data_IF_489902353405
#
_entry.id   IF_489902353405
#
_cell.length_a   1.000
_cell.length_b   1.000
_cell.length_c   1.000
_cell.angle_alpha   90.00
_cell.angle_beta   90.00
_cell.angle_gamma   90.00
#
_symmetry.space_group_name_H-M   'P 1'
#
loop_
_entity.id
_entity.type
_entity.pdbx_description
1 polymer ?
#
# COMPACT_ATOMS: atom_id res chain seq x y z
N UNK A 1 10.60 -5.18 -18.08
CA UNK A 1 9.09 -5.87 -18.63
C UNK A 1 9.29 -4.95 -19.93
N UNK A 2 9.23 -5.65 -20.98
CA UNK A 2 8.35 -4.50 -22.65
C UNK A 2 6.94 -4.36 -21.91
N UNK A 3 6.50 -3.58 -23.32
CA UNK A 3 5.12 -3.15 -22.57
C UNK A 3 3.80 -4.21 -22.92
N UNK A 4 4.24 -4.99 -23.71
CA UNK A 4 3.50 -6.21 -23.70
C UNK A 4 3.30 -7.30 -22.25
N UNK A 5 4.70 -7.44 -21.79
CA UNK A 5 4.74 -8.07 -20.93
C UNK A 5 4.12 -7.15 -19.37
N UNK A 6 4.08 -5.95 -19.64
CA UNK A 6 3.28 -5.09 -18.72
C UNK A 6 1.73 -5.26 -18.66
N UNK A 7 1.73 -5.64 -19.65
CA UNK A 7 0.14 -5.10 -20.05
C UNK A 7 -0.78 -6.73 -19.56
N UNK A 8 0.13 -7.64 -19.91
CA UNK A 8 -0.28 -9.09 -19.33
C UNK A 8 -0.94 -9.52 -18.24
N UNK A 9 0.48 -8.75 -17.40
CA UNK A 9 0.37 -8.51 -15.86
C UNK A 9 -0.82 -7.67 -15.13
N UNK A 10 -1.03 -6.52 -16.06
CA UNK A 10 -2.28 -5.66 -15.94
C UNK A 10 -3.38 -6.44 -16.21
N UNK A 11 -3.10 -7.03 -16.86
CA UNK A 11 -4.80 -8.34 -17.25
C UNK A 11 -4.92 -9.28 -16.65
N UNK A 12 -4.20 -9.49 -15.47
CA UNK A 12 -4.61 -10.30 -14.83
C UNK A 12 -4.94 -9.98 -13.50
N UNK A 13 -5.32 -8.76 -13.39
CA UNK A 13 -5.64 -7.63 -12.13
C UNK A 13 -7.06 -6.86 -12.88
N UNK A 14 -6.98 -6.31 -13.92
CA UNK A 14 -7.44 -5.40 -14.31
C UNK A 14 -8.31 -6.01 -15.76
N UNK A 15 -9.83 -5.82 -16.06
CA UNK A 15 -10.40 -6.41 -16.95
C UNK A 15 -10.57 -5.20 -17.99
N UNK A 16 -10.27 -5.38 -19.18
CA UNK A 16 -10.77 -4.42 -20.20
C UNK A 16 -9.99 -3.25 -20.25
N UNK A 17 -10.20 -2.18 -21.00
CA UNK A 17 -9.15 -0.84 -20.95
C UNK A 17 -8.15 -1.10 -21.64
N UNK A 18 -8.01 -1.98 -22.78
CA UNK A 18 -6.57 -2.08 -23.29
C UNK A 18 -5.93 -0.86 -23.66
N UNK A 19 -6.51 0.18 -24.00
CA UNK A 19 -5.68 1.49 -24.62
C UNK A 19 -5.02 2.22 -23.30
N UNK A 20 -5.84 2.42 -22.05
CA UNK A 20 -5.01 2.71 -21.08
C UNK A 20 -4.34 2.11 -20.77
N UNK A 21 -4.12 0.39 -20.16
CA UNK A 21 -2.89 -0.36 -19.92
C UNK A 21 -1.38 -0.39 -21.04
N UNK A 22 -1.92 -0.15 -22.44
CA UNK A 22 -0.94 0.62 -23.64
C UNK A 22 -0.21 1.54 -23.17
N UNK A 23 -1.43 3.10 -22.81
CA UNK A 23 -0.80 4.08 -22.29
C UNK A 23 0.45 4.02 -21.16
N UNK A 24 0.04 3.18 -20.28
CA UNK A 24 0.77 3.06 -18.73
C UNK A 24 2.00 2.29 -19.34
N UNK A 25 1.91 1.39 -19.92
CA UNK A 25 2.90 0.18 -20.17
C UNK A 25 3.66 0.94 -21.17
N UNK A 26 3.93 2.16 -22.06
CA UNK A 26 4.69 3.03 -22.89
C UNK A 26 5.25 4.08 -21.66
N UNK A 27 4.38 4.66 -20.74
CA UNK A 27 5.05 5.41 -19.91
C UNK A 27 6.20 4.98 -19.05
N UNK A 28 5.80 3.60 -18.24
CA UNK A 28 7.27 2.91 -17.51
C UNK A 28 7.95 2.20 -18.61
N UNK A 29 7.55 2.23 -20.13
CA UNK A 29 8.77 1.70 -20.80
C UNK A 29 9.38 3.17 -21.07
N UNK A 30 9.25 4.01 -21.39
CA UNK A 30 10.10 5.38 -21.28
C UNK A 30 11.02 5.50 -20.09
N UNK A 31 10.55 5.40 -18.96
CA UNK A 31 11.38 5.78 -17.58
C UNK A 31 12.64 4.31 -17.86
N UNK A 32 12.03 3.18 -18.25
CA UNK A 32 13.70 2.52 -18.85
C UNK A 32 14.35 2.91 -19.72
N UNK A 33 13.65 3.64 -20.34
CA UNK A 33 14.74 4.03 -22.06
C UNK A 33 15.43 5.35 -21.46
N UNK A 34 14.85 6.19 -20.97
CA UNK A 34 15.39 6.91 -20.24
C UNK A 34 16.68 7.09 -19.48
N UNK A 35 16.70 6.14 -18.33
CA UNK A 35 17.78 5.46 -17.78
C UNK A 35 19.17 4.83 -18.58
N UNK A 36 18.63 4.15 -20.04
CA UNK A 36 19.98 3.72 -20.81
C UNK A 36 20.71 5.11 -21.60
N UNK A 37 19.95 6.29 -21.25
CA UNK A 37 20.41 7.47 -21.72
C UNK A 37 21.78 7.78 -21.39
N UNK A 38 22.63 8.64 -22.02
CA UNK A 38 23.88 9.44 -21.37
C UNK A 38 23.35 10.64 -20.56
N UNK A 39 23.98 10.86 -19.56
CA UNK A 39 23.75 11.60 -18.67
C UNK A 39 23.25 13.28 -19.06
N UNK A 40 23.52 13.56 -19.95
CA UNK A 40 23.51 14.85 -20.64
C UNK A 40 21.52 14.86 -20.75
N UNK A 41 21.39 14.10 -21.61
CA UNK A 41 20.17 13.78 -22.75
C UNK A 41 19.14 13.80 -20.95
N UNK A 42 19.98 12.23 -20.42
CA UNK A 42 18.87 11.87 -19.38
C UNK A 42 17.96 12.77 -18.84
N UNK A 43 18.60 14.08 -18.47
CA UNK A 43 18.20 15.03 -17.17
C UNK A 43 16.44 15.64 -18.11
N UNK A 44 17.56 16.04 -19.66
CA UNK A 44 16.35 16.76 -20.49
C UNK A 44 15.11 15.55 -20.68
N UNK A 45 15.17 14.42 -20.31
CA UNK A 45 13.79 13.75 -21.02
C UNK A 45 12.61 13.34 -19.88
N UNK A 46 11.85 14.69 -20.08
CA UNK A 46 10.50 14.68 -18.67
C UNK A 46 10.08 13.30 -18.81
N UNK A 47 9.33 13.09 -17.67
CA UNK A 47 8.47 11.87 -17.57
C UNK A 47 6.83 12.04 -19.07
N UNK A 48 6.28 11.37 -19.57
CA UNK A 48 5.23 11.63 -20.22
C UNK A 48 4.36 11.29 -19.28
N UNK A 49 3.63 12.33 -18.23
CA UNK A 49 2.50 12.06 -17.83
C UNK A 49 1.31 11.69 -18.09
N UNK A 50 0.07 11.20 -17.32
CA UNK A 50 -1.07 10.73 -18.14
C UNK A 50 -2.25 11.35 -18.17
N UNK A 51 -3.32 11.87 -18.75
CA UNK A 51 -4.45 11.87 -18.41
C UNK A 51 -5.60 11.00 -18.45
N UNK A 52 -6.39 10.26 -17.39
CA UNK A 52 -6.95 8.91 -17.59
C UNK A 52 -8.50 9.83 -17.61
N UNK A 53 -9.11 9.72 -18.83
CA UNK A 53 -10.58 10.48 -18.84
C UNK A 53 -11.76 9.29 -19.28
N UNK A 54 -12.81 9.09 -17.66
CA UNK A 54 -13.32 8.50 -17.41
C UNK A 54 -14.19 8.17 -16.73
N UNK A 55 -15.83 7.56 -16.96
CA UNK A 55 -16.45 6.97 -15.58
C UNK A 55 -16.02 6.82 -14.19
N UNK A 56 -16.42 7.22 -13.33
CA UNK A 56 -16.31 6.16 -11.82
C UNK A 56 -16.25 4.90 -11.87
N UNK A 57 -15.30 4.52 -11.26
CA UNK A 57 -15.36 2.59 -11.22
C UNK A 57 -14.85 1.77 -12.19
N UNK A 58 -14.54 2.28 -13.07
CA UNK A 58 -13.54 1.96 -14.75
C UNK A 58 -12.39 1.09 -14.35
N UNK A 59 -11.35 1.68 -13.22
CA UNK A 59 -10.75 1.18 -12.83
C UNK A 59 -9.16 1.95 -13.22
N UNK A 60 -9.63 3.46 -13.38
CA UNK A 60 -8.58 4.02 -13.64
C UNK A 60 -7.07 4.52 -12.34
N UNK A 61 -7.75 4.30 -11.16
CA UNK A 61 -7.01 4.17 -9.80
C UNK A 61 -6.32 3.01 -10.03
N UNK A 62 -7.28 1.67 -10.00
CA UNK A 62 -6.67 0.18 -10.04
C UNK A 62 -5.74 -0.22 -10.87
N UNK A 63 -5.41 0.70 -12.75
CA UNK A 63 -4.21 0.57 -13.74
C UNK A 63 -3.28 1.18 -12.75
N UNK A 64 -3.14 2.64 -12.03
CA UNK A 64 -2.30 3.03 -11.81
C UNK A 64 -1.39 2.39 -10.46
N UNK A 65 -2.57 1.69 -9.54
CA UNK A 65 -1.78 1.01 -8.58
C UNK A 65 -1.21 -0.34 -8.67
N UNK A 66 -1.77 -0.72 -9.91
CA UNK A 66 -1.02 -1.82 -10.12
C UNK A 66 -0.27 -1.84 -10.79
N UNK A 67 -0.09 -0.61 -11.43
CA UNK A 67 1.28 -0.62 -12.40
C UNK A 67 2.58 -0.15 -10.96
N UNK A 68 2.55 0.95 -9.82
CA UNK A 68 3.24 0.87 -8.92
C UNK A 68 3.62 -0.40 -8.30
N UNK A 69 2.75 -0.91 -8.31
CA UNK A 69 2.93 -2.35 -7.33
C UNK A 69 3.78 -3.12 -8.14
N UNK A 70 3.45 -3.42 -9.86
CA UNK A 70 4.49 -4.36 -10.66
C UNK A 70 5.58 -3.60 -10.71
N UNK A 71 6.20 -2.70 -10.82
CA UNK A 71 7.17 -1.50 -11.06
C UNK A 71 8.28 -1.74 -9.65
N UNK A 72 7.72 -1.47 -8.49
CA UNK A 72 7.95 -1.69 -6.80
C UNK A 72 8.18 -0.37 -7.34
N UNK A 73 7.23 0.85 -7.39
CA UNK A 73 7.31 2.02 -7.22
C UNK A 73 6.81 2.76 -6.12
N UNK A 74 6.96 3.88 -5.45
CA UNK A 74 6.45 4.19 -4.53
C UNK A 74 5.18 4.85 -5.19
N UNK A 75 4.08 5.00 -4.64
CA UNK A 75 2.80 5.56 -5.08
C UNK A 75 2.31 6.23 -4.14
N UNK A 76 1.30 6.85 -4.25
CA UNK A 76 -0.02 8.16 -3.67
C UNK A 76 -0.61 8.26 -4.30
N UNK A 77 -1.86 8.39 -3.57
CA UNK A 77 -3.21 8.36 -4.34
C UNK A 77 -4.00 10.12 -3.81
N UNK A 78 -3.85 11.03 -4.30
CA UNK A 78 -4.40 12.41 -4.07
C UNK A 78 -5.62 12.52 -4.62
N UNK A 79 -6.38 13.50 -3.48
CA UNK A 79 -7.53 14.09 -4.13
C UNK A 79 -7.34 15.63 -4.87
N UNK A 80 -7.76 16.08 -5.87
CA UNK A 80 -7.58 17.51 -6.24
C UNK A 80 -8.39 18.44 -5.28
N UNK A 81 -9.52 17.94 -4.99
CA UNK A 81 -10.42 18.84 -4.52
C UNK A 81 -9.80 18.89 -2.78
N UNK A 82 -8.87 18.31 -2.19
CA UNK A 82 -8.26 18.24 -0.93
C UNK A 82 -7.69 19.37 -0.94
N UNK A 83 -7.08 19.97 -2.06
CA UNK A 83 -6.38 21.22 -1.98
C UNK A 83 -7.29 22.77 -2.07
N UNK A 84 -8.78 22.49 -2.60
CA UNK A 84 -9.37 23.27 -2.61
C UNK A 84 -9.99 24.32 -1.27
N UNK A 85 -9.88 23.79 -0.07
CA UNK A 85 -10.71 24.19 1.02
C UNK A 85 -9.83 25.34 1.70
N UNK A 86 -10.43 26.41 1.29
CA UNK A 86 -9.82 27.71 2.25
C UNK A 86 -10.08 27.90 4.03
N UNK A 87 -8.92 26.87 4.60
CA UNK A 87 -9.45 26.65 6.29
C UNK A 87 -8.23 26.24 6.62
N UNK A 88 -7.38 27.43 7.33
CA UNK A 88 -6.41 27.27 8.89
C UNK A 88 -5.32 26.21 8.97
N UNK A 89 -5.50 25.11 7.85
CA UNK A 89 -4.80 24.26 8.32
C UNK A 89 -4.12 23.65 6.47
N UNK A 90 -4.53 24.27 5.76
CA UNK A 90 -3.93 23.91 4.34
C UNK A 90 -3.41 22.40 3.71
N UNK A 91 -3.53 21.61 3.77
CA UNK A 91 -2.50 20.21 2.76
C UNK A 91 -1.72 21.10 2.14
N UNK A 92 -0.73 21.88 1.92
CA UNK A 92 0.25 22.16 0.98
C UNK A 92 0.28 21.13 -0.10
N UNK A 93 0.07 21.32 -1.66
CA UNK A 93 0.44 20.55 -2.39
C UNK A 93 1.78 19.74 -2.42
N UNK A 94 2.84 20.25 -1.98
CA UNK A 94 4.11 20.07 -1.63
C UNK A 94 3.66 18.29 -0.71
N UNK A 95 2.61 18.13 0.26
CA UNK A 95 2.27 17.37 1.27
C UNK A 95 1.93 15.64 0.44
N UNK A 96 1.67 15.82 -0.75
CA UNK A 96 1.50 14.57 -1.23
C UNK A 96 3.51 13.80 -1.69
N UNK A 97 4.15 15.06 -2.04
CA UNK A 97 5.73 14.31 -2.77
C UNK A 97 6.00 13.83 -1.12
N UNK A 98 5.48 14.66 0.21
CA UNK A 98 6.34 14.04 1.93
C UNK A 98 5.87 12.62 1.64
N UNK A 99 4.41 12.19 1.42
CA UNK A 99 3.49 11.34 1.70
C UNK A 99 4.66 10.01 0.62
N UNK A 100 4.55 10.65 -1.08
CA UNK A 100 5.23 9.83 -1.16
C UNK A 100 6.54 9.28 -1.07
N UNK A 101 7.49 10.10 -0.13
CA UNK A 101 8.83 9.60 0.41
C UNK A 101 8.99 8.93 1.09
N UNK A 102 7.12 8.99 2.06
CA UNK A 102 7.41 7.95 3.25
C UNK A 102 6.85 6.39 3.08
N UNK A 103 6.29 6.79 1.81
CA UNK A 103 5.64 5.55 0.81
C UNK A 103 7.12 4.69 0.38
N UNK A 104 7.99 5.56 0.11
CA UNK A 104 9.36 4.90 -0.61
C UNK A 104 10.06 4.47 0.82
N UNK A 105 10.45 4.93 1.70
CA UNK A 105 11.13 4.66 3.17
C UNK A 105 10.44 3.23 3.67
N UNK A 106 8.95 2.94 3.40
CA UNK A 106 8.63 1.46 3.61
C UNK A 106 8.76 0.57 2.72
N UNK A 107 8.83 1.35 1.68
CA UNK A 107 9.37 -0.11 0.36
C UNK A 107 10.60 -0.18 0.25
N UNK A 108 11.71 0.41 0.70
CA UNK A 108 13.22 0.30 1.25
C UNK A 108 13.47 -0.40 2.39
N UNK A 109 12.37 0.40 3.36
CA UNK A 109 12.76 -1.07 4.79
C UNK A 109 12.33 -2.26 4.62
N UNK A 110 11.42 -2.71 4.05
CA UNK A 110 11.22 -4.09 3.83
C UNK A 110 11.96 -4.43 3.09
N UNK A 111 12.81 -3.88 1.68
CA UNK A 111 13.03 -4.98 0.96
C UNK A 111 15.18 -4.55 1.29
N UNK A 112 15.38 -3.94 2.95
CA UNK A 112 16.69 -4.08 3.30
C UNK A 112 16.34 -5.16 4.18
N UNK A 113 15.35 -5.55 4.70
CA UNK A 113 14.81 -6.20 5.61
C UNK A 113 14.50 -7.85 5.17
N UNK A 114 14.77 -7.69 3.75
CA UNK A 114 15.03 -9.47 3.40
C UNK A 114 16.26 -9.64 3.11
N UNK A 115 16.84 -8.39 3.05
CA UNK A 115 18.28 -8.73 2.77
C UNK A 115 18.93 -8.88 3.77
N UNK A 116 18.89 -8.73 4.93
CA UNK A 116 19.58 -8.57 5.96
C UNK A 116 18.93 -10.03 7.00
N UNK A 117 17.84 -10.76 6.53
CA UNK A 117 17.17 -11.42 7.46
C UNK A 117 18.46 -12.86 7.93
N UNK A 118 18.69 -13.19 6.63
CA UNK A 118 20.05 -14.30 7.29
C UNK A 118 20.83 -14.23 8.14
N UNK A 119 21.59 -12.66 8.51
CA UNK A 119 22.48 -11.90 8.81
C UNK A 119 22.04 -11.60 10.58
N UNK A 120 20.70 -11.73 10.24
CA UNK A 120 19.99 -11.35 11.76
C UNK A 120 19.39 -12.55 12.23
N UNK A 121 19.24 -13.48 11.65
CA UNK A 121 18.94 -15.11 12.27
C UNK A 121 20.48 -15.47 12.92
N UNK A 122 21.63 -15.34 12.12
CA UNK A 122 22.61 -15.56 12.81
C UNK A 122 23.16 -14.90 13.83
N UNK A 123 23.06 -13.45 14.01
CA UNK A 123 23.01 -12.36 15.06
C UNK A 123 22.27 -13.10 16.02
N UNK A 124 21.09 -13.53 16.16
CA UNK A 124 19.94 -13.87 16.76
C UNK A 124 20.67 -15.08 17.89
N UNK A 125 20.79 -16.11 16.89
CA UNK A 125 21.50 -17.46 17.47
C UNK A 125 22.16 -17.22 18.87
N UNK A 126 23.53 -16.59 17.98
CA UNK A 126 24.70 -16.30 18.79
C UNK A 126 24.63 -15.48 19.92
N UNK A 127 23.45 -14.58 20.41
CA UNK A 127 22.86 -13.98 21.22
C UNK A 127 22.16 -14.73 21.94
N UNK A 128 21.49 -15.77 21.67
CA UNK A 128 20.87 -16.44 22.47
C UNK A 128 21.89 -17.94 22.34
N UNK A 129 22.53 -17.89 22.22
CA UNK A 129 23.98 -18.72 22.44
C UNK A 129 24.75 -18.52 23.82
N UNK A 130 24.87 -16.84 23.68
CA UNK A 130 25.45 -15.99 25.20
C UNK A 130 24.86 -16.14 26.27
N UNK A 131 23.05 -16.22 26.24
CA UNK A 131 22.35 -15.89 26.91
C UNK A 131 22.27 -17.55 27.67
N UNK A 132 22.42 -18.54 27.08
CA UNK A 132 22.09 -20.08 27.38
C UNK A 132 23.74 -20.59 27.85
N UNK A 133 24.99 -20.04 27.19
CA UNK A 133 26.37 -20.11 27.77
C UNK A 133 27.01 -18.80 27.97
N UNK A 134 26.50 -18.06 28.93
CA UNK A 134 27.87 -17.00 28.73
C UNK A 134 29.06 -17.61 29.07
N UNK A 135 29.72 -16.58 28.81
CA UNK A 135 31.80 -16.51 28.50
C UNK A 135 31.79 -16.59 30.05
N UNK A 136 32.57 -17.25 30.50
CA UNK A 136 33.44 -16.75 31.74
C UNK A 136 34.35 -15.90 31.97
N UNK A 137 34.16 -14.77 32.73
CA UNK A 137 35.20 -13.58 32.92
C UNK A 137 36.07 -13.61 32.73
N UNK A 138 37.14 -14.71 32.91
CA UNK A 138 38.41 -14.82 33.35
C UNK A 138 38.87 -16.42 32.56
N UNK A 139 39.76 -16.95 31.70
CA UNK A 139 40.20 -17.74 31.82
C UNK A 139 41.96 -17.58 31.91
N UNK A 140 42.26 -17.61 33.48
CA UNK A 140 43.70 -17.60 33.74
C UNK A 140 44.50 -18.11 32.39
N UNK A 141 46.20 -17.15 32.61
CA UNK A 141 46.73 -17.60 31.64
C UNK A 141 47.59 -18.87 31.31
N UNK A 142 47.45 -20.11 32.69
CA UNK A 142 47.67 -21.19 32.83
C UNK A 142 47.53 -21.85 31.99
N UNK A 143 47.87 -23.11 31.95
CA UNK A 143 47.47 -24.60 31.50
C UNK A 143 46.13 -24.52 31.90
N UNK A 144 45.80 -24.66 32.74
CA UNK A 144 44.53 -24.90 33.59
C UNK A 144 43.41 -23.87 32.61
N UNK A 145 43.71 -22.70 32.33
CA UNK A 145 42.78 -21.88 31.85
C UNK A 145 42.76 -22.34 30.10
N UNK A 146 43.43 -22.38 29.96
CA UNK A 146 43.54 -22.85 28.13
C UNK A 146 42.26 -24.41 28.18
N UNK A 147 42.51 -25.20 28.84
CA UNK A 147 41.83 -26.51 29.18
C UNK A 147 40.40 -25.74 29.11
N UNK A 148 40.21 -25.38 30.09
CA UNK A 148 39.28 -24.70 30.22
C UNK A 148 38.04 -23.80 29.43
N UNK A 149 38.89 -22.98 28.61
CA UNK A 149 38.94 -22.49 27.32
C UNK A 149 38.00 -23.45 26.40
N UNK A 150 39.19 -24.75 25.69
CA UNK A 150 38.72 -25.75 25.21
C UNK A 150 37.61 -26.21 25.80
N UNK A 151 37.32 -26.82 26.34
CA UNK A 151 35.90 -27.10 27.11
C UNK A 151 34.81 -26.15 26.87
N UNK A 152 35.02 -24.98 27.20
CA UNK A 152 33.96 -24.24 27.25
C UNK A 152 33.57 -23.85 25.46
N UNK A 153 34.32 -23.89 24.91
CA UNK A 153 34.63 -23.81 23.08
C UNK A 153 33.72 -24.88 23.08
N UNK A 154 33.81 -26.44 23.26
CA UNK A 154 33.44 -27.50 22.55
C UNK A 154 31.72 -27.52 23.38
N UNK A 155 31.22 -26.67 24.31
CA UNK A 155 30.06 -26.77 25.05
C UNK A 155 29.68 -26.06 24.43
N UNK A 156 29.77 -24.90 23.84
CA UNK A 156 28.95 -23.88 22.98
C UNK A 156 28.45 -23.93 21.30
N UNK A 157 29.84 -25.01 21.16
CA UNK A 157 29.50 -25.91 19.92
C UNK A 157 28.34 -26.86 19.91
N UNK A 158 28.14 -27.43 21.09
CA UNK A 158 27.26 -28.45 21.41
C UNK A 158 26.01 -27.71 21.09
N UNK A 159 26.04 -26.72 22.12
CA UNK A 159 24.43 -25.95 22.01
C UNK A 159 24.16 -25.09 21.15
N UNK A 160 25.01 -24.69 20.13
CA UNK A 160 24.32 -24.58 18.82
C UNK A 160 24.12 -24.97 17.67
N UNK A 161 24.52 -26.42 18.19
CA UNK A 161 24.06 -27.36 17.08
C UNK A 161 22.52 -27.97 18.12
N UNK A 162 22.34 -28.25 19.47
CA UNK A 162 20.85 -28.15 19.89
C UNK A 162 20.45 -27.03 19.51
N UNK A 163 20.70 -25.75 19.63
CA UNK A 163 19.61 -24.81 18.97
C UNK A 163 19.08 -24.60 17.65
N UNK A 164 20.10 -25.15 17.09
CA UNK A 164 19.89 -25.03 15.47
C UNK A 164 18.42 -25.96 15.13
N UNK A 165 19.08 -27.18 15.88
CA UNK A 165 18.12 -28.07 15.86
C UNK A 165 16.85 -28.36 16.40
N UNK A 166 16.30 -27.70 17.06
CA UNK A 166 15.30 -26.93 18.20
C UNK A 166 14.82 -27.39 19.20
N UNK A 167 15.78 -28.31 19.51
CA UNK A 167 16.11 -28.64 21.28
C UNK A 167 15.84 -28.14 22.38
N UNK A 168 16.17 -27.00 22.17
CA UNK A 168 16.11 -25.93 23.05
C UNK A 168 15.30 -24.75 23.69
N UNK A 169 14.32 -25.16 22.60
CA UNK A 169 12.90 -23.76 22.81
C UNK A 169 12.17 -23.81 23.98
N UNK A 170 12.05 -24.80 24.45
CA UNK A 170 11.23 -24.51 25.88
C UNK A 170 12.24 -23.98 26.85
N UNK A 171 13.49 -23.58 27.02
CA UNK A 171 14.44 -23.79 27.81
C UNK A 171 13.75 -22.19 28.28
N UNK A 172 14.10 -21.62 29.47
CA UNK A 172 14.31 -20.40 29.79
C UNK A 172 15.64 -19.47 29.82
N UNK A 173 15.04 -18.32 29.72
CA UNK A 173 16.65 -17.33 29.44
C UNK A 173 15.52 -16.07 29.53
N UNK A 174 16.80 -15.40 30.79
CA UNK A 174 16.48 -14.07 31.37
C UNK A 174 17.13 -12.88 29.64
N UNK A 175 15.94 -12.47 29.80
CA UNK A 175 16.26 -11.35 27.87
C UNK A 175 15.77 -9.53 28.79
N UNK A 176 16.51 -9.04 28.53
CA UNK A 176 16.50 -7.73 29.19
C UNK A 176 15.86 -6.67 28.09
N UNK A 177 14.56 -6.47 28.21
CA UNK A 177 13.77 -5.72 27.15
C UNK A 177 13.54 -4.37 27.37
N UNK A 178 14.08 -3.38 26.43
CA UNK A 178 13.87 -2.38 26.61
C UNK A 178 11.90 -2.30 26.70
N UNK A 179 11.57 -1.45 27.20
CA UNK A 179 10.24 -1.15 27.16
C UNK A 179 10.53 0.37 26.92
N UNK A 180 9.56 0.72 25.41
CA UNK A 180 8.34 1.90 25.52
C UNK A 180 8.20 2.06 26.68
N UNK A 181 7.94 3.26 27.03
CA UNK A 181 7.47 3.89 27.99
C UNK A 181 6.19 4.56 27.68
N UNK A 182 4.91 3.84 27.05
CA UNK A 182 3.83 4.55 26.77
C UNK A 182 3.51 5.90 27.70
N UNK A 183 3.62 6.74 27.65
CA UNK A 183 3.17 8.03 28.33
C UNK A 183 1.65 7.41 28.49
N UNK A 184 1.08 7.46 29.61
CA UNK A 184 0.07 7.17 30.13
C UNK A 184 -0.48 8.84 29.88
N UNK A 185 -0.97 9.03 29.07
CA UNK A 185 -1.58 10.72 28.62
C UNK A 185 -2.70 11.21 29.60
N UNK A 186 -2.61 12.22 30.98
CA UNK A 186 -3.59 12.26 31.13
C UNK A 186 -4.04 13.31 30.05
N UNK A 187 -5.42 12.41 29.67
CA UNK A 187 -5.94 13.21 29.02
C UNK A 187 -7.21 14.41 29.83
N UNK A 188 -6.52 15.46 29.48
CA UNK A 188 -7.71 16.87 29.76
C UNK A 188 -6.38 17.74 29.69
N UNK A 189 -6.15 18.39 28.15
CA UNK A 189 -5.99 19.73 28.11
C UNK A 189 -5.85 20.03 26.32
N UNK A 190 -6.39 20.11 25.50
CA UNK A 190 -6.77 20.12 24.14
C UNK A 190 -5.66 20.64 23.47
N UNK A 191 -4.17 19.99 23.19
CA UNK A 191 -2.90 20.63 22.56
C UNK A 191 -2.51 19.84 21.75
N UNK A 192 -3.39 19.08 21.02
CA UNK A 192 -2.95 17.66 20.12
C UNK A 192 -1.79 17.85 19.07
N UNK A 193 -1.17 18.77 18.65
CA UNK A 193 -0.43 19.47 17.66
C UNK A 193 1.00 19.50 18.40
N UNK A 194 1.49 19.81 19.28
CA UNK A 194 2.63 19.63 20.05
C UNK A 194 3.02 18.25 20.61
N UNK A 195 1.67 17.71 20.97
CA UNK A 195 2.61 16.56 21.83
C UNK A 195 3.61 15.38 20.96
N UNK A 196 3.38 14.84 19.55
CA UNK A 196 4.04 13.67 18.71
C UNK A 196 5.68 15.05 18.91
N UNK A 197 5.92 16.01 18.67
CA UNK A 197 7.41 16.26 18.71
C UNK A 197 7.74 16.44 20.26
N UNK A 198 6.92 17.14 21.19
CA UNK A 198 7.37 16.74 22.44
C UNK A 198 7.86 15.17 22.79
N UNK A 199 6.94 14.41 22.78
CA UNK A 199 7.13 13.17 23.18
C UNK A 199 8.57 12.19 22.18
N UNK A 200 8.78 12.82 20.74
CA UNK A 200 10.04 12.38 20.37
C UNK A 200 11.14 12.96 21.32
N UNK A 201 11.30 14.04 21.93
CA UNK A 201 12.00 14.61 22.53
C UNK A 201 12.32 14.24 23.52
N UNK A 202 10.74 13.99 24.28
CA UNK A 202 11.12 12.93 25.93
C UNK A 202 11.11 11.37 25.98
N UNK A 203 11.33 10.94 24.64
CA UNK A 203 11.62 9.67 24.48
C UNK A 203 13.48 10.09 24.14
N UNK A 204 14.02 11.02 23.65
CA UNK A 204 15.12 10.90 23.80
C UNK A 204 16.27 11.38 24.81
N UNK A 205 15.54 11.50 25.81
CA UNK A 205 16.05 12.89 27.04
C UNK A 205 15.68 11.99 28.04
N UNK A 206 14.77 10.39 28.28
CA UNK A 206 14.67 9.26 29.50
C UNK A 206 15.61 8.35 29.32
N UNK A 207 16.02 7.99 30.29
CA UNK A 207 16.81 6.67 30.02
C UNK A 207 16.11 5.68 29.72
N UNK A 208 16.50 4.68 28.61
CA UNK A 208 15.44 3.72 28.45
C UNK A 208 15.14 2.38 29.38
N UNK A 209 14.15 2.51 29.77
CA UNK A 209 13.75 1.78 30.82
C UNK A 209 13.76 0.06 30.50
N UNK A 210 15.08 -0.57 30.43
CA UNK A 210 15.17 -2.42 30.66
C UNK A 210 14.66 -3.19 31.75
N UNK A 211 13.43 -4.09 31.39
CA UNK A 211 12.84 -4.74 32.24
C UNK A 211 13.52 -6.66 31.75
N UNK A 212 14.10 -7.29 32.78
CA UNK A 212 14.23 -8.64 32.54
C UNK A 212 13.33 -9.22 32.77
N UNK A 213 13.03 -10.09 31.72
CA UNK A 213 11.57 -10.78 31.67
C UNK A 213 12.16 -12.17 31.69
N UNK A 214 11.36 -13.22 32.14
CA UNK A 214 11.62 -14.35 31.78
C UNK A 214 10.74 -15.46 30.78
N UNK A 215 11.98 -15.61 29.43
CA UNK A 215 11.01 -16.16 28.36
C UNK A 215 11.67 -17.27 27.97
N UNK A 216 10.38 -18.05 27.27
CA UNK A 216 10.94 -19.12 26.95
C UNK A 216 12.23 -19.33 25.34
N UNK A 217 12.77 -19.71 25.03
CA UNK A 217 14.38 -19.57 23.78
C UNK A 217 13.13 -19.30 22.57
N UNK A 218 11.96 -20.14 22.45
CA UNK A 218 11.18 -19.53 21.25
C UNK A 218 10.68 -18.26 21.61
N UNK A 219 10.25 -18.00 22.66
CA UNK A 219 9.89 -16.47 22.51
C UNK A 219 10.78 -15.17 22.93
N UNK A 220 11.97 -15.81 23.07
CA UNK A 220 13.28 -14.88 23.18
C UNK A 220 13.91 -14.51 22.16
N UNK A 221 14.00 -15.54 20.76
CA UNK A 221 14.38 -15.82 19.61
C UNK A 221 13.72 -14.37 18.77
N UNK A 222 12.00 -14.90 18.71
CA UNK A 222 11.35 -13.80 17.72
C UNK A 222 11.56 -12.40 18.33
N UNK A 223 11.66 -12.08 19.72
CA UNK A 223 11.75 -10.93 20.18
C UNK A 223 13.60 -10.01 19.68
N UNK A 224 14.22 -11.09 19.75
CA UNK A 224 15.88 -10.87 19.61
C UNK A 224 15.95 -10.37 18.29
N UNK A 225 15.33 -11.27 17.20
CA UNK A 225 15.11 -11.34 16.07
C UNK A 225 14.79 -9.72 15.47
N UNK A 226 13.90 -9.71 15.68
CA UNK A 226 12.92 -8.27 15.74
C UNK A 226 14.42 -7.05 15.80
N UNK A 227 15.33 -6.99 17.34
CA UNK A 227 15.94 -5.89 18.21
C UNK A 227 17.32 -6.53 17.09
N UNK A 228 17.87 -7.26 16.34
CA UNK A 228 19.16 -7.91 15.54
C UNK A 228 18.75 -6.68 14.26
N UNK A 229 17.35 -7.30 13.53
CA UNK A 229 17.17 -6.45 12.20
C UNK A 229 16.99 -5.07 12.79
N UNK A 230 16.15 -4.32 13.18
CA UNK A 230 16.30 -2.98 13.64
C UNK A 230 18.01 -2.32 13.62
N UNK A 231 18.33 -3.30 14.45
CA UNK A 231 20.03 -2.70 14.75
C UNK A 231 20.97 -2.88 13.49
N UNK A 232 20.37 -3.72 12.40
CA UNK A 232 21.25 -4.22 11.07
C UNK A 232 20.84 -2.87 10.44
N UNK A 233 19.34 -1.75 10.59
CA UNK A 233 19.20 -1.12 9.45
C UNK A 233 19.94 0.07 9.89
N UNK A 234 20.56 0.80 8.69
CA UNK A 234 21.28 2.42 8.48
C UNK A 234 19.92 2.88 7.96
N UNK A 235 19.37 3.85 9.25
CA UNK A 235 18.58 5.08 8.90
C UNK A 235 18.84 5.88 7.68
N UNK A 236 20.22 6.20 7.76
CA UNK A 236 20.48 7.47 6.95
C UNK A 236 20.69 6.82 5.59
N UNK A 237 21.02 5.64 5.01
CA UNK A 237 21.24 4.92 3.77
C UNK A 237 19.62 4.98 3.42
N UNK A 238 19.12 4.17 4.62
CA UNK A 238 17.35 3.76 4.35
C UNK A 238 17.19 5.41 3.44
N UNK A 239 16.95 6.31 3.89
CA UNK A 239 16.84 7.75 3.81
C UNK A 239 17.29 8.20 2.50
N UNK A 240 18.36 7.91 2.33
CA UNK A 240 19.10 8.54 1.21
C UNK A 240 18.60 7.39 -0.18
N UNK A 241 18.59 6.22 -0.06
CA UNK A 241 17.56 5.27 -1.00
C UNK A 241 16.14 5.59 -1.39
N UNK A 242 15.65 5.81 0.13
CA UNK A 242 13.96 6.06 -0.34
C UNK A 242 13.57 7.38 -1.26
N UNK A 243 14.75 8.88 -0.93
CA UNK A 243 14.74 9.65 -1.84
C UNK A 243 15.40 9.80 -2.96
N UNK A 244 16.04 9.07 -3.52
CA UNK A 244 16.57 8.53 -4.82
C UNK A 244 15.02 7.54 -5.58
N UNK A 245 14.70 6.47 -4.96
CA UNK A 245 13.63 6.02 -5.24
C UNK A 245 12.64 6.78 -5.12
N UNK A 246 12.17 7.61 -4.56
CA UNK A 246 10.66 8.24 -4.80
C UNK A 246 11.32 9.60 -6.43
N UNK A 247 11.99 10.03 -6.26
CA UNK A 247 12.80 11.30 -7.36
C UNK A 247 12.53 10.44 -8.44
N UNK A 248 13.03 9.10 -8.90
CA UNK A 248 13.12 8.00 -10.33
C UNK A 248 11.82 7.35 -10.52
N UNK A 249 11.76 6.56 -9.83
CA UNK A 249 10.39 5.76 -10.06
C UNK A 249 9.21 6.11 -9.26
N UNK A 250 9.07 7.45 -8.53
CA UNK A 250 7.56 8.03 -7.75
C UNK A 250 6.47 7.78 -8.60
N UNK A 251 5.41 7.58 -8.40
CA UNK A 251 4.17 7.93 -9.48
C UNK A 251 3.29 8.36 -8.42
N UNK A 252 2.51 10.01 -9.13
CA UNK A 252 1.67 10.33 -7.85
C UNK A 252 0.06 10.24 -8.94
N UNK A 253 -0.52 9.85 -8.11
CA UNK A 253 -1.64 9.96 -8.66
C UNK A 253 -2.69 10.62 -8.52
N UNK A 254 -3.05 11.65 -9.07
CA UNK A 254 -4.13 12.66 -9.05
C UNK A 254 -5.83 12.54 -9.59
N UNK A 255 -6.61 12.06 -8.54
CA UNK A 255 -7.87 11.74 -8.39
C UNK A 255 -8.78 13.33 -8.67
N UNK A 256 -9.86 13.16 -9.54
CA UNK A 256 -10.85 14.01 -9.46
C UNK A 256 -10.42 15.59 -9.66
N UNK A 257 -9.24 15.52 -11.35
CA UNK A 257 -8.96 17.06 -11.46
C UNK A 257 -9.85 17.65 -12.09
N UNK A 258 -10.84 16.91 -12.57
CA UNK A 258 -11.80 17.67 -13.50
C UNK A 258 -12.88 18.39 -12.58
N UNK A 259 -12.49 18.57 -11.27
CA UNK A 259 -12.99 19.23 -10.04
C UNK A 259 -12.75 20.73 -9.77
N UNK A 260 -11.32 20.50 -10.22
CA UNK A 260 -10.46 21.69 -10.14
C UNK A 260 -10.36 22.99 -11.63
N UNK A 261 -11.29 22.58 -12.52
CA UNK A 261 -11.40 23.30 -13.55
C UNK A 261 -12.78 24.47 -13.17
N UNK A 262 -12.32 25.43 -13.40
CA UNK A 262 -13.05 26.60 -13.35
C UNK A 262 -14.52 26.55 -14.50
N UNK A 263 -15.19 27.10 -13.75
CA UNK A 263 -16.67 27.02 -14.61
C UNK A 263 -16.77 28.84 -15.09
N UNK A 264 -16.84 29.57 -16.10
CA UNK A 264 -16.32 30.98 -16.31
C UNK A 264 -17.98 31.46 -15.61
N UNK A 265 -17.44 32.43 -14.58
CA UNK A 265 -17.83 33.90 -13.97
C UNK A 265 -18.59 33.12 -12.43
N UNK A 266 -17.87 32.41 -11.44
CA UNK A 266 -17.91 32.46 -10.49
C UNK A 266 -16.95 32.54 -9.26
N UNK A 267 -17.26 33.50 -8.23
CA UNK A 267 -15.92 33.75 -7.58
C UNK A 267 -15.21 32.43 -6.61
N UNK A 268 -16.06 31.19 -6.70
CA UNK A 268 -15.55 30.07 -6.42
C UNK A 268 -14.20 29.53 -7.06
N UNK A 269 -13.92 30.15 -8.40
CA UNK A 269 -13.12 29.40 -9.82
C UNK A 269 -12.00 30.01 -9.66
N UNK A 270 -11.57 31.16 -8.47
CA UNK A 270 -9.96 31.60 -8.66
C UNK A 270 -9.53 30.67 -7.26
N UNK A 271 -10.32 29.80 -6.57
CA UNK A 271 -9.82 29.08 -5.38
C UNK A 271 -9.40 27.74 -6.37
N UNK A 272 -10.29 27.25 -7.31
CA UNK A 272 -10.28 25.98 -7.90
C UNK A 272 -8.89 26.11 -9.19
N UNK A 273 -8.87 27.62 -9.67
CA UNK A 273 -7.68 27.65 -10.84
C UNK A 273 -5.78 27.88 -9.69
N UNK A 274 -6.51 28.28 -8.58
CA UNK A 274 -5.15 28.24 -7.47
C UNK A 274 -4.61 26.83 -7.44
N UNK A 275 -5.21 25.79 -7.77
CA UNK A 275 -5.01 24.41 -7.27
C UNK A 275 -4.29 24.18 -8.49
N UNK A 276 -4.39 24.48 -9.53
CA UNK A 276 -3.95 24.27 -10.67
C UNK A 276 -2.49 24.68 -11.01
N UNK A 277 -2.20 25.80 -10.32
CA UNK A 277 -1.04 26.96 -9.89
C UNK A 277 -0.28 26.20 -9.48
N UNK A 278 -0.87 25.83 -7.66
CA UNK A 278 -0.23 25.06 -6.81
C UNK A 278 0.52 23.73 -7.70
N UNK A 279 -0.37 22.86 -8.11
CA UNK A 279 0.17 21.74 -8.58
C UNK A 279 1.43 21.87 -9.97
N UNK A 280 0.92 23.01 -10.20
CA UNK A 280 2.15 23.28 -11.91
C UNK A 280 4.01 23.13 -11.52
N UNK A 281 4.53 23.51 -10.62
CA UNK A 281 5.69 23.35 -10.09
C UNK A 281 5.98 22.02 -9.52
N UNK A 282 4.96 21.11 -9.07
CA UNK A 282 5.12 19.94 -8.77
C UNK A 282 5.44 19.15 -10.09
N UNK A 283 4.57 18.87 -11.11
CA UNK A 283 4.50 18.63 -12.42
C UNK A 283 5.77 19.07 -13.46
N UNK A 284 6.11 20.58 -12.89
CA UNK A 284 7.57 20.84 -13.93
C UNK A 284 8.61 20.03 -13.56
N UNK A 285 8.98 20.11 -12.61
CA UNK A 285 9.69 19.84 -11.38
C UNK A 285 10.24 20.83 -10.35
N UNK A 286 10.03 20.79 -9.08
CA UNK A 286 10.69 21.67 -8.18
C UNK A 286 11.16 20.45 -7.02
N UNK A 287 12.13 21.27 -6.19
CA UNK A 287 12.73 20.84 -4.96
C UNK A 287 11.74 20.75 -3.57
N UNK A 288 11.33 20.25 -3.26
CA UNK A 288 10.71 19.98 -1.91
C UNK A 288 11.44 19.56 -0.56
N UNK A 289 11.44 20.30 0.66
CA UNK A 289 11.52 19.93 1.79
C UNK A 289 10.80 19.00 2.60
N UNK A 290 11.64 17.95 2.94
CA UNK A 290 11.02 16.68 4.02
C UNK A 290 12.17 16.51 4.82
N UNK A 291 11.43 15.81 6.04
CA UNK A 291 12.31 15.17 7.31
C UNK A 291 13.26 14.32 6.42
N UNK A 292 13.18 14.13 5.33
CA UNK A 292 14.18 12.92 5.08
C UNK A 292 15.48 13.49 3.92
N UNK A 293 15.50 15.05 3.89
CA UNK A 293 16.20 15.29 2.61
C UNK A 293 14.97 16.29 1.66
N UNK A 294 16.56 16.96 1.04
CA UNK A 294 15.35 16.78 -0.51
C UNK A 294 15.05 16.63 -1.53
N UNK A 295 13.83 16.65 -1.81
CA UNK A 295 13.57 15.60 -3.17
C UNK A 295 12.93 16.44 -4.04
N UNK A 296 13.46 16.20 -5.29
CA UNK A 296 13.41 16.41 -6.79
C UNK A 296 12.29 15.63 -7.54
N UNK A 297 11.02 16.70 -7.96
CA UNK A 297 10.23 16.05 -8.66
C UNK A 297 10.28 16.05 -10.11
N UNK A 298 11.12 16.30 -10.79
CA UNK A 298 11.56 16.59 -12.42
C UNK A 298 11.12 14.32 -13.23
N UNK A 299 11.49 13.67 -12.26
CA UNK A 299 11.39 12.36 -12.91
C UNK A 299 10.31 12.15 -12.16
N UNK A 300 9.43 12.28 -11.25
CA UNK A 300 8.02 11.88 -10.94
C UNK A 300 7.52 11.51 -11.73
N UNK A 301 5.99 10.61 -11.92
CA UNK A 301 5.46 10.41 -13.05
C UNK A 301 4.26 10.54 -12.12
N UNK A 302 3.29 11.85 -13.22
CA UNK A 302 2.35 11.95 -12.70
C UNK A 302 0.92 11.29 -13.86
N UNK A 303 -0.13 10.61 -12.97
CA UNK A 303 -1.04 10.21 -13.43
C UNK A 303 -2.23 11.02 -12.99
N UNK A 304 -2.92 11.59 -13.56
CA UNK A 304 -4.16 12.42 -13.53
C UNK A 304 -5.37 11.95 -13.94
N UNK A 305 -6.45 11.52 -13.14
CA UNK A 305 -7.95 10.99 -13.53
C UNK A 305 -8.80 12.06 -13.20
N UNK A 306 -9.57 11.94 -14.04
CA UNK A 306 -11.08 12.84 -14.15
C UNK A 306 -12.27 12.01 -14.62
N UNK A 307 -13.56 12.20 -14.39
CA UNK A 307 -14.88 11.81 -15.74
C UNK A 307 -15.46 12.86 -16.40
N UNK A 308 -14.62 14.32 -16.52
CA UNK A 308 -15.03 14.91 -17.47
C UNK A 308 -16.39 15.25 -17.73
N UNK A 309 -17.09 15.05 -16.95
CA UNK A 309 -18.74 15.02 -17.21
C UNK A 309 -19.37 16.45 -17.36
N UNK A 310 -18.28 17.48 -16.40
CA UNK A 310 -19.28 18.75 -16.66
C UNK A 310 -18.35 19.90 -17.15
N UNK A 311 -16.93 19.24 -17.57
CA UNK A 311 -15.75 19.78 -17.97
C UNK A 311 -15.15 19.27 -18.80
N UNK A 312 -14.16 19.86 -19.74
CA UNK A 312 -13.03 19.09 -20.68
C UNK A 312 -12.03 19.36 -20.39
N UNK A 313 -11.16 18.28 -21.01
CA UNK A 313 -9.47 18.26 -20.86
C UNK A 313 -9.23 19.47 -20.88
N UNK A 314 -9.54 20.64 -22.21
CA UNK A 314 -9.55 21.51 -23.30
C UNK A 314 -9.50 22.85 -21.66
N UNK A 315 -10.19 22.75 -20.43
CA UNK A 315 -10.47 23.84 -19.81
C UNK A 315 -9.78 24.09 -18.73
N UNK A 316 -8.51 22.54 -18.54
CA UNK A 316 -7.44 22.22 -17.40
C UNK A 316 -6.74 23.93 -17.60
N UNK A 317 -5.55 24.55 -17.35
CA UNK A 317 -4.54 25.37 -17.55
C UNK A 317 -3.82 25.17 -18.59
N UNK A 318 -3.70 26.02 -19.96
CA UNK A 318 -2.75 25.52 -20.85
C UNK A 318 -1.79 24.75 -20.62
N UNK A 319 -0.65 25.48 -19.55
CA UNK A 319 0.28 25.25 -18.76
C UNK A 319 0.51 23.48 -18.49
N UNK A 320 -0.66 23.52 -17.57
CA UNK A 320 -0.89 21.98 -17.11
C UNK A 320 -1.44 20.81 -17.78
N UNK A 321 -2.10 21.37 -19.21
CA UNK A 321 -2.41 20.85 -20.39
C UNK A 321 -1.02 20.00 -20.99
N UNK A 322 0.03 20.96 -21.34
CA UNK A 322 1.28 20.53 -22.12
C UNK A 322 1.81 19.64 -21.14
N UNK A 323 2.29 19.65 -19.76
CA UNK A 323 2.62 18.17 -18.86
C UNK A 323 2.09 17.40 -18.96
N UNK A 324 0.44 16.98 -19.18
CA UNK A 324 -0.07 15.50 -19.58
C UNK A 324 -0.05 15.22 -20.90
N UNK A 325 0.95 15.08 -22.32
CA UNK A 325 0.79 14.72 -22.91
C UNK A 325 -0.02 13.51 -23.67
N UNK A 326 -0.09 12.69 -22.36
CA UNK A 326 -0.40 11.22 -22.92
C UNK A 326 -2.03 11.68 -22.80
N UNK A 327 -3.26 11.15 -23.77
CA UNK A 327 -4.22 11.06 -23.00
C UNK A 327 -4.90 9.92 -23.53
N UNK A 328 -5.59 9.35 -22.50
CA UNK A 328 -6.68 8.28 -22.71
C UNK A 328 -7.81 7.95 -22.01
N UNK A 329 -8.76 7.53 -22.98
CA UNK A 329 -10.06 7.37 -22.79
C UNK A 329 -10.54 6.00 -22.15
N UNK A 330 -10.63 5.84 -21.03
CA UNK A 330 -11.78 4.93 -20.35
C UNK A 330 -13.03 4.91 -20.51
N UNK A 331 -13.25 3.50 -20.68
CA UNK A 331 -14.69 2.83 -21.21
C UNK A 331 -15.90 2.52 -20.35
N UNK A 332 -17.24 2.85 -20.47
CA UNK A 332 -18.21 2.22 -19.69
C UNK A 332 -18.05 0.83 -19.65
N UNK A 333 -18.17 0.17 -18.38
CA UNK A 333 -18.46 -0.99 -17.95
C UNK A 333 -19.15 -1.71 -18.32
N UNK A 334 -19.50 -2.94 -19.36
CA UNK A 334 -20.72 -3.54 -19.65
C UNK A 334 -20.87 -4.96 -18.98
N UNK A 335 -22.18 -5.61 -18.81
CA UNK A 335 -22.55 -6.66 -17.88
C UNK A 335 -21.44 -7.64 -18.60
N UNK A 336 -21.26 -7.83 -19.53
CA UNK A 336 -20.01 -8.77 -19.32
C UNK A 336 -18.35 -8.82 -18.87
N UNK A 337 -18.58 -7.56 -18.77
CA UNK A 337 -17.20 -7.17 -18.35
C UNK A 337 -17.32 -7.37 -16.46
N UNK A 338 -18.48 -6.73 -16.33
CA UNK A 338 -18.51 -7.49 -14.94
C UNK A 338 -18.97 -8.77 -14.37
N UNK A 339 -19.20 -9.73 -15.23
CA UNK A 339 -19.02 -11.76 -15.12
C UNK A 339 -17.29 -11.92 -15.06
N UNK A 340 -16.58 -10.89 -16.30
CA UNK A 340 -15.15 -11.16 -16.16
C UNK A 340 -14.74 -10.78 -15.06
N UNK A 341 -14.91 -9.30 -14.32
CA UNK A 341 -14.50 -9.10 -13.10
C UNK A 341 -14.66 -10.00 -11.55
N UNK A 342 -15.78 -10.43 -11.46
CA UNK A 342 -16.09 -11.83 -10.82
C UNK A 342 -15.04 -12.63 -11.21
N UNK A 343 -14.87 -13.04 -12.24
CA UNK A 343 -14.07 -14.50 -12.30
C UNK A 343 -12.99 -14.10 -12.30
N UNK A 344 -12.32 -13.85 -13.50
CA UNK A 344 -11.17 -13.51 -14.44
C UNK A 344 -9.74 -13.10 -13.19
N UNK A 345 -9.58 -12.02 -12.78
CA UNK A 345 -9.03 -11.44 -11.92
C UNK A 345 -8.28 -12.41 -10.75
N UNK A 346 -6.99 -12.28 -10.58
CA UNK A 346 -6.82 -13.28 -9.31
C UNK A 346 -7.24 -13.31 -8.11
N UNK A 347 -7.66 -11.82 -7.95
CA UNK A 347 -7.94 -11.43 -6.59
C UNK A 347 -9.34 -10.81 -7.01
N UNK A 348 -10.28 -11.37 -7.86
CA UNK A 348 -12.16 -11.49 -8.33
C UNK A 348 -12.64 -11.37 -6.08
N UNK A 349 -13.66 -11.09 -6.35
CA UNK A 349 -14.27 -10.80 -5.40
C UNK A 349 -15.01 -12.03 -4.71
N UNK A 350 -15.64 -12.83 -6.10
CA UNK A 350 -16.00 -14.39 -5.62
C UNK A 350 -14.67 -15.03 -5.20
N UNK A 351 -13.57 -15.11 -4.94
CA UNK A 351 -12.09 -15.77 -4.93
C UNK A 351 -11.66 -14.92 -3.62
N UNK A 352 -12.19 -13.97 -3.23
CA UNK A 352 -11.82 -13.17 -1.46
C UNK A 352 -13.09 -13.96 -1.13
N UNK A 353 -14.00 -13.74 -1.61
CA UNK A 353 -15.24 -14.14 -0.31
C UNK A 353 -15.53 -15.72 -0.28
N UNK A 354 -14.96 -16.83 -1.46
CA UNK A 354 -14.91 -18.27 -1.24
C UNK A 354 -13.15 -18.29 0.33
N UNK A 355 -12.50 -17.83 -0.11
CA UNK A 355 -11.57 -18.00 0.39
C UNK A 355 -11.65 -17.63 1.92
N UNK A 356 -12.30 -16.37 2.21
CA UNK A 356 -13.41 -15.69 3.58
C UNK A 356 -13.93 -16.66 4.34
N UNK A 357 -14.80 -17.53 3.79
CA UNK A 357 -15.77 -18.64 4.17
C UNK A 357 -15.30 -19.57 4.68
N UNK A 358 -14.24 -20.37 3.80
CA UNK A 358 -12.77 -21.28 4.21
C UNK A 358 -12.50 -20.97 5.66
N UNK A 359 -12.40 -19.92 6.30
CA UNK A 359 -11.62 -20.01 7.53
C UNK A 359 -12.55 -20.37 8.33
N UNK A 360 -13.69 -19.91 7.95
CA UNK A 360 -14.83 -21.08 9.29
C UNK A 360 -15.33 -21.96 8.63
N UNK A 361 -14.13 -22.97 8.00
CA UNK A 361 -14.51 -24.23 7.41
C UNK A 361 -15.56 -24.23 6.07
N UNK A 362 -16.47 -23.31 5.59
CA UNK A 362 -17.05 -23.34 5.16
C UNK A 362 -17.09 -23.34 3.37
N UNK A 363 -16.98 -24.32 2.71
CA UNK A 363 -16.64 -24.33 0.96
C UNK A 363 -17.99 -24.22 0.16
N UNK A 364 -17.41 -22.14 0.03
CA UNK A 364 -18.77 -21.64 -1.16
C UNK A 364 -18.64 -21.41 -2.26
N UNK A 365 -19.45 -22.21 -3.38
CA UNK A 365 -19.21 -22.66 -5.03
C UNK A 365 -20.13 -21.33 -5.83
N UNK A 366 -19.58 -20.46 -6.26
CA UNK A 366 -20.71 -19.73 -7.47
C UNK A 366 -20.77 -20.26 -8.37
N UNK A 367 -22.21 -20.60 -8.69
CA UNK A 367 -22.40 -21.17 -10.52
C UNK A 367 -22.38 -20.32 -11.25
N UNK A 368 -22.13 -20.40 -12.80
CA UNK A 368 -22.03 -19.47 -13.93
C UNK A 368 -23.61 -18.42 -13.72
N UNK A 369 -24.77 -19.22 -13.19
CA UNK A 369 -25.94 -18.37 -13.33
C UNK A 369 -25.99 -17.45 -12.31
N UNK A 370 -25.31 -17.69 -11.24
CA UNK A 370 -25.33 -16.77 -10.52
C UNK A 370 -24.29 -15.54 -10.53
N UNK A 371 -23.26 -15.78 -10.76
CA UNK A 371 -22.28 -14.71 -11.54
C UNK A 371 -23.09 -14.07 -12.46
N UNK A 372 -23.52 -14.32 -13.42
CA UNK A 372 -24.48 -13.43 -14.52
C UNK A 372 -25.76 -13.17 -14.03
N UNK A 373 -26.45 -13.38 -12.84
CA UNK A 373 -27.89 -12.94 -11.83
C UNK A 373 -26.49 -11.75 -11.57
N UNK A 374 -25.81 -12.01 -10.57
CA UNK A 374 -25.18 -10.84 -9.69
C UNK A 374 -24.64 -9.57 -10.64
N UNK A 375 -24.23 -9.70 -12.08
CA UNK A 375 -24.01 -9.26 -12.84
C UNK A 375 -24.74 -8.34 -13.27
N UNK A 376 -25.93 -9.04 -13.91
CA UNK A 376 -27.38 -8.17 -14.36
C UNK A 376 -27.52 -7.63 -13.00
N UNK A 377 -27.65 -7.74 -11.33
CA UNK A 377 -28.24 -6.09 -10.72
C UNK A 377 -27.10 -5.55 -10.46
N UNK A 378 -25.76 -5.88 -10.52
CA UNK A 378 -24.72 -4.79 -10.55
C UNK A 378 -25.20 -3.55 -11.62
N UNK A 379 -25.64 -4.05 -12.72
CA UNK A 379 -25.53 -3.25 -13.99
C UNK A 379 -26.62 -2.87 -14.26
N UNK A 380 -27.98 -2.96 -13.80
CA UNK A 380 -29.32 -2.64 -13.26
C UNK A 380 -29.17 -1.48 -12.66
N UNK A 381 -28.65 -1.60 -11.24
CA UNK A 381 -28.83 -0.79 -10.40
C UNK A 381 -28.19 0.31 -10.53
N UNK A 382 -27.00 -0.05 -11.07
CA UNK A 382 -25.91 1.39 -11.85
C UNK A 382 -26.75 2.30 -13.19
N UNK A 383 -27.96 1.72 -13.79
CA UNK A 383 -28.73 2.12 -14.41
C UNK A 383 -29.72 2.98 -13.87
N UNK A 384 -30.76 2.50 -13.13
CA UNK A 384 -31.54 3.30 -12.47
C UNK A 384 -31.58 4.29 -11.03
N UNK A 385 -30.11 3.94 -10.82
CA UNK A 385 -29.82 5.25 -9.60
C UNK A 385 -28.76 5.59 -10.13
N UNK A 386 -27.42 6.06 -9.20
CA UNK A 386 -26.21 6.78 -9.13
C UNK A 386 -25.23 5.68 -10.11
N UNK A 387 -24.69 5.54 -11.31
CA UNK A 387 -23.63 4.16 -11.25
C UNK A 387 -22.40 5.03 -11.11
N UNK A 388 -22.22 4.02 -10.31
CA UNK A 388 -20.90 3.75 -9.80
C UNK A 388 -19.37 3.02 -10.09
N UNK A 389 -20.06 2.67 -11.27
CA UNK A 389 -19.06 1.11 -11.96
C UNK A 389 -19.10 0.22 -11.26
N UNK A 390 -17.78 -0.58 -11.25
CA UNK A 390 -17.55 -1.75 -10.97
C UNK A 390 -17.93 -2.07 -9.04
N UNK A 391 -17.33 -0.64 -8.48
CA UNK A 391 -17.85 -0.60 -7.05
C UNK A 391 -19.26 -1.33 -6.59
N UNK A 392 -20.28 -1.23 -7.36
CA UNK A 392 -21.53 -1.71 -7.35
C UNK A 392 -21.37 -3.22 -6.72
N UNK A 393 -19.99 -3.69 -7.37
CA UNK A 393 -20.01 -5.40 -7.50
C UNK A 393 -19.87 -5.35 -5.67
N UNK A 394 -19.14 -4.82 -5.04
CA UNK A 394 -19.04 -4.86 -3.99
C UNK A 394 -20.49 -4.94 -2.88
N UNK A 395 -20.76 -3.72 -3.05
CA UNK A 395 -21.82 -4.06 -1.89
C UNK A 395 -22.97 -4.74 -2.23
N UNK A 396 -23.40 -5.26 -3.64
CA UNK A 396 -24.39 -6.26 -3.98
C UNK A 396 -23.76 -7.64 -3.53
N UNK A 397 -22.40 -7.74 -3.39
CA UNK A 397 -21.93 -9.31 -2.79
C UNK A 397 -21.76 -9.16 -1.07
N UNK A 398 -21.74 -8.26 -0.09
CA UNK A 398 -21.93 -7.74 1.01
C UNK A 398 -23.28 -8.45 1.29
N UNK A 399 -24.12 -7.34 0.45
CA UNK A 399 -25.70 -7.52 0.87
C UNK A 399 -26.10 -9.69 0.49
N UNK A 400 -25.57 -9.87 -0.84
CA UNK A 400 -25.79 -11.18 -1.01
C UNK A 400 -25.72 -12.36 0.42
N UNK A 401 -24.15 -11.94 0.88
CA UNK A 401 -23.74 -12.75 2.32
C UNK A 401 -23.53 -12.11 3.38
N UNK A 402 -24.67 -11.37 3.56
CA UNK A 402 -24.98 -10.59 4.76
C UNK A 402 -25.23 -11.86 5.82
N UNK A 403 -26.11 -12.71 5.73
CA UNK A 403 -26.39 -13.51 6.40
C UNK A 403 -25.72 -14.85 6.54
N UNK A 404 -25.40 -15.26 5.43
CA UNK A 404 -24.35 -16.20 5.58
C UNK A 404 -23.18 -15.92 6.42
N UNK A 405 -22.48 -14.77 6.22
CA UNK A 405 -21.28 -14.49 6.91
C UNK A 405 -21.49 -14.06 8.49
N UNK A 406 -22.61 -14.13 8.40
CA UNK A 406 -23.52 -14.09 10.02
C UNK A 406 -23.80 -15.40 11.02
N UNK A 407 -24.23 -15.98 9.78
CA UNK A 407 -24.71 -17.58 10.61
C UNK A 407 -23.40 -18.28 10.38
N UNK A 408 -22.23 -18.10 9.80
CA UNK A 408 -21.05 -18.82 9.74
C UNK A 408 -20.21 -19.40 10.80
N UNK A 409 -19.98 -19.12 11.80
CA UNK A 409 -19.28 -19.15 12.92
C UNK A 409 -20.02 -20.23 13.54
N UNK A 410 -21.17 -20.35 13.71
CA UNK A 410 -22.17 -20.94 14.32
C UNK A 410 -22.72 -22.68 13.38
N UNK A 411 -22.60 -22.22 11.88
CA UNK A 411 -22.33 -23.34 10.76
C UNK A 411 -21.29 -24.57 11.27
N UNK A 412 -21.87 -25.56 11.85
CA UNK A 412 -20.89 -26.83 11.64
C UNK A 412 -20.56 -27.29 10.06
N UNK A 413 -19.08 -27.34 9.81
CA UNK A 413 -18.75 -27.53 7.98
C UNK A 413 -19.83 -27.99 7.36
N UNK A 414 -19.92 -26.83 6.35
CA UNK A 414 -20.52 -26.73 4.97
C UNK A 414 -20.25 -26.42 3.60
N UNK A 415 -21.32 -26.73 2.87
CA UNK A 415 -20.86 -26.60 1.22
C UNK A 415 -22.05 -25.81 1.48
N UNK A 416 -21.62 -24.30 0.84
CA UNK A 416 -22.38 -23.27 0.34
C UNK A 416 -22.88 -23.35 -1.37
N UNK A 417 -23.74 -23.90 -2.01
CA UNK A 417 -23.66 -23.32 -3.74
C UNK A 417 -24.40 -21.99 -3.95
N UNK A 418 -23.90 -21.15 -4.01
CA UNK A 418 -24.39 -20.17 -4.60
C UNK A 418 -25.74 -20.35 -6.33
N UNK A 419 -27.06 -20.35 -6.26
CA UNK A 419 -26.89 -20.60 -7.93
C UNK A 419 -27.53 -19.04 -7.47
N UNK A 420 -28.26 -19.02 -9.09
CA UNK A 420 -29.38 -17.64 -9.53
C UNK A 420 -30.16 -17.43 -8.71
N UNK A 421 -31.35 -18.71 -8.34
CA UNK A 421 -32.55 -18.76 -7.30
C UNK A 421 -31.87 -17.98 -5.63
N UNK A 422 -31.08 -18.54 -5.00
CA UNK A 422 -30.00 -17.62 -4.08
C UNK A 422 -29.82 -16.23 -4.04
N UNK A 423 -29.07 -15.77 -5.34
CA UNK A 423 -28.83 -14.29 -5.65
C UNK A 423 -30.64 -13.76 -5.98
N UNK A 424 -31.35 -14.17 -6.47
CA UNK A 424 -32.34 -13.68 -6.57
C UNK A 424 -33.92 -13.50 -5.30
N UNK A 425 -33.30 -14.71 -4.46
CA UNK A 425 -33.88 -14.50 -3.07
C UNK A 425 -33.79 -13.32 -1.68
N UNK A 426 -32.48 -12.83 -2.27
CA UNK A 426 -31.45 -11.79 -1.28
C UNK A 426 -31.74 -10.59 -2.29
N UNK A 427 -31.67 -10.15 -3.07
CA UNK A 427 -31.39 -9.50 -3.89
C UNK A 427 -32.50 -8.42 -4.45
N UNK A 428 -33.57 -9.18 -4.87
CA UNK A 428 -34.45 -8.63 -5.82
C UNK A 428 -35.36 -7.25 -5.04
N UNK A 429 -35.71 -7.78 -3.91
CA UNK A 429 -36.94 -6.66 -3.00
C UNK A 429 -35.77 -5.47 -3.40
N UNK A 430 -34.34 -5.81 -3.03
CA UNK A 430 -33.42 -3.81 -2.70
C UNK A 430 -33.43 -3.35 -4.19
N UNK A 431 -33.74 -4.40 -5.23
CA UNK A 431 -32.83 -3.88 -6.73
C UNK A 431 -34.17 -3.29 -7.46
N UNK A 432 -35.53 -3.93 -7.07
CA UNK A 432 -36.40 -3.36 -7.85
C UNK A 432 -36.74 -2.01 -7.27
N UNK A 433 -37.05 -1.67 -5.92
CA UNK A 433 -37.19 -0.48 -5.19
C UNK A 433 -35.71 0.26 -5.17
N UNK A 434 -36.16 1.47 -5.99
CA UNK A 434 -35.04 2.81 -6.17
C UNK A 434 -34.09 3.46 -4.75
N UNK A 435 -35.33 3.40 -3.63
CA UNK A 435 -34.95 4.09 -2.91
C UNK A 435 -34.39 3.49 -1.92
N UNK A 436 -34.78 2.20 -1.94
CA UNK A 436 -33.94 1.25 -1.18
C UNK A 436 -32.80 1.08 -1.70
N UNK A 437 -32.63 0.56 -3.06
CA UNK A 437 -31.30 0.57 -3.32
C UNK A 437 -30.57 2.11 -3.56
N UNK A 438 -31.16 3.02 -3.00
CA UNK A 438 -30.04 4.28 -2.62
C UNK A 438 -29.01 4.38 -1.15
N UNK A 439 -30.35 3.73 -0.38
CA UNK A 439 -29.56 3.43 1.05
C UNK A 439 -29.13 2.13 1.13
N UNK A 440 -28.77 0.78 0.48
CA UNK A 440 -28.44 -0.27 0.79
C UNK A 440 -27.37 -0.83 -0.12
N UNK A 441 -27.76 -0.34 -1.29
CA UNK A 441 -26.72 -0.32 -2.36
C UNK A 441 -25.71 0.57 -3.34
#
# INVERSE_FOLDING_TARGET
>A
MTPREIVEQLDRHIVGQADAKRAVAIAIRNRWRRQQLPDEMRQEVSPKNILMIGPTGVGKTEIARRLAKLTGAPFVKVEATKYTEVGYYGRDVESMVRELVENAIGLVRESERKNIEDEAKHRTEDRLLDLLCPQPINFGDDEEGEDAEKRYRRTRDKMRAMLVGGELEQRHVELAIEQKATPVLMGQMGMEHMEVEIQTMFEKIMPKHTSRRDLTVAEAREVLFEQECEALLDPEKINAAAVELAENLGIIFIDEIDKVVASEGKSADVSRQGVQRDLLPIVEGTTIQTRYGYVKTDHVLFVAAGAFHRAKPSELMPELQGRFPIRVELTDLTKDDFIRILTEPKSSLTKQYVALMGTEAITVTFTEDAIDSLASYAFQVNQSTQNIGARRLYTIMERLLEELSFEAPDMKMGTVEINAAYVTARLKDVAEDEDLSKYIL
#
